data_IF_599021840905
#
_entry.id   IF_599021840905
#
_cell.length_a   1.000
_cell.length_b   1.000
_cell.length_c   1.000
_cell.angle_alpha   90.00
_cell.angle_beta   90.00
_cell.angle_gamma   90.00
#
_symmetry.space_group_name_H-M   'P 1'
#
loop_
_entity.id
_entity.type
_entity.pdbx_description
1 polymer ?
2 non-polymer ?
3 water ?
#
# COMPACT_ATOMS: atom_id res chain seq x y z
N UNK A 7 30.70 7.05 5.81
CA UNK A 7 31.29 6.79 4.49
C UNK A 7 30.29 6.25 3.43
N UNK A 8 29.42 5.21 3.69
CA UNK A 8 28.54 4.75 2.61
C UNK A 8 27.38 5.68 2.32
N UNK A 9 27.08 5.88 1.04
CA UNK A 9 26.01 6.76 0.64
C UNK A 9 25.05 6.07 -0.32
N UNK A 10 23.80 6.52 -0.34
CA UNK A 10 22.77 6.00 -1.23
C UNK A 10 22.51 7.05 -2.29
N UNK A 11 22.52 6.70 -3.58
CA UNK A 11 22.20 7.67 -4.64
C UNK A 11 20.73 8.15 -4.45
N UNK A 12 19.84 7.22 -4.05
CA UNK A 12 18.43 7.42 -3.76
C UNK A 12 17.92 6.21 -2.94
N UNK A 13 16.74 6.35 -2.30
CA UNK A 13 16.17 5.27 -1.50
C UNK A 13 14.73 5.05 -1.94
N UNK A 14 14.45 3.91 -2.57
CA UNK A 14 13.12 3.59 -3.08
C UNK A 14 12.63 2.27 -2.51
N UNK A 15 11.33 2.15 -2.32
CA UNK A 15 10.74 0.91 -1.82
C UNK A 15 9.39 0.61 -2.44
N UNK A 16 9.11 -0.67 -2.67
CA UNK A 16 7.81 -1.14 -3.13
C UNK A 16 7.38 -2.22 -2.15
N UNK A 17 6.19 -2.05 -1.53
CA UNK A 17 5.66 -2.97 -0.53
C UNK A 17 4.32 -3.45 -1.04
N UNK A 18 4.10 -4.78 -1.13
CA UNK A 18 2.86 -5.35 -1.60
C UNK A 18 2.32 -6.27 -0.53
N UNK A 19 1.05 -6.10 -0.18
CA UNK A 19 0.37 -6.95 0.79
C UNK A 19 -0.89 -7.53 0.21
N UNK A 20 -0.98 -8.85 0.11
CA UNK A 20 -2.18 -9.51 -0.41
C UNK A 20 -3.01 -10.17 0.67
N UNK A 21 -4.28 -9.78 0.76
CA UNK A 21 -5.19 -10.28 1.78
C UNK A 21 -6.46 -10.92 1.25
N UNK A 22 -7.17 -10.20 0.40
CA UNK A 22 -8.47 -10.57 -0.13
C UNK A 22 -8.36 -11.53 -1.32
N UNK A 23 -8.07 -12.79 -1.05
CA UNK A 23 -7.93 -13.81 -2.07
C UNK A 23 -9.28 -14.32 -2.56
N UNK A 24 -9.44 -14.38 -3.87
CA UNK A 24 -10.68 -14.81 -4.47
C UNK A 24 -10.90 -16.31 -4.33
N UNK A 25 -9.86 -17.14 -4.48
CA UNK A 25 -10.04 -18.60 -4.34
C UNK A 25 -9.20 -19.21 -3.21
N UNK A 26 -8.63 -18.40 -2.32
CA UNK A 26 -7.81 -18.89 -1.21
C UNK A 26 -8.18 -18.23 0.12
N UNK A 27 -7.75 -18.79 1.26
CA UNK A 27 -8.08 -18.16 2.55
C UNK A 27 -7.64 -16.70 2.64
N UNK A 28 -8.53 -15.84 3.15
CA UNK A 28 -8.18 -14.45 3.30
C UNK A 28 -7.20 -14.24 4.47
N UNK A 29 -6.23 -13.35 4.28
CA UNK A 29 -5.25 -13.02 5.30
C UNK A 29 -5.62 -11.68 5.92
N UNK A 30 -5.18 -11.41 7.15
CA UNK A 30 -5.51 -10.13 7.80
C UNK A 30 -4.27 -9.31 8.08
N UNK A 31 -3.15 -9.98 8.49
CA UNK A 31 -1.90 -9.33 8.85
C UNK A 31 -1.23 -8.46 7.76
N UNK A 32 -1.24 -8.78 6.43
CA UNK A 32 -0.59 -7.87 5.46
C UNK A 32 -1.03 -6.41 5.54
N UNK A 33 -2.32 -6.13 5.85
CA UNK A 33 -2.84 -4.77 5.98
C UNK A 33 -2.03 -3.96 6.99
N UNK A 34 -1.94 -4.41 8.25
CA UNK A 34 -1.23 -3.73 9.31
C UNK A 34 0.28 -3.70 9.08
N UNK A 35 0.83 -4.83 8.64
CA UNK A 35 2.25 -4.98 8.37
C UNK A 35 2.77 -4.05 7.27
N UNK A 36 2.11 -4.01 6.11
CA UNK A 36 2.48 -3.11 5.04
C UNK A 36 2.30 -1.64 5.47
N UNK A 37 1.21 -1.34 6.20
CA UNK A 37 0.97 0.02 6.71
C UNK A 37 2.07 0.48 7.66
N UNK A 38 2.48 -0.37 8.60
CA UNK A 38 3.52 -0.02 9.57
C UNK A 38 4.91 0.01 8.96
N UNK A 39 5.20 -0.87 7.99
CA UNK A 39 6.51 -0.86 7.34
C UNK A 39 6.65 0.40 6.48
N UNK A 40 5.54 0.85 5.81
CA UNK A 40 5.49 2.04 4.97
C UNK A 40 5.91 3.25 5.78
N UNK A 41 5.32 3.42 6.98
CA UNK A 41 5.66 4.55 7.83
C UNK A 41 7.10 4.48 8.30
N UNK A 42 7.56 3.29 8.72
CA UNK A 42 8.93 3.10 9.17
C UNK A 42 9.96 3.45 8.09
N UNK A 43 9.76 2.97 6.85
CA UNK A 43 10.67 3.25 5.74
C UNK A 43 10.63 4.73 5.34
N UNK A 44 9.44 5.38 5.38
CA UNK A 44 9.36 6.81 5.08
C UNK A 44 10.16 7.62 6.09
N UNK A 45 10.20 7.20 7.36
CA UNK A 45 11.03 7.82 8.39
C UNK A 45 12.51 7.72 8.03
N UNK A 46 12.93 6.64 7.32
CA UNK A 46 14.32 6.43 6.89
C UNK A 46 14.61 7.10 5.52
N UNK A 47 13.71 7.98 5.02
CA UNK A 47 13.79 8.76 3.78
C UNK A 47 13.67 7.95 2.49
N UNK A 48 12.94 6.83 2.54
CA UNK A 48 12.65 6.04 1.36
C UNK A 48 11.41 6.63 0.69
N UNK A 49 11.38 6.59 -0.63
CA UNK A 49 10.20 6.98 -1.40
C UNK A 49 9.46 5.65 -1.55
N UNK A 50 8.36 5.47 -0.83
CA UNK A 50 7.64 4.20 -0.76
C UNK A 50 6.35 4.16 -1.56
N UNK A 51 6.10 3.04 -2.25
CA UNK A 51 4.82 2.80 -2.89
C UNK A 51 4.29 1.55 -2.22
N UNK A 52 3.11 1.64 -1.58
CA UNK A 52 2.52 0.50 -0.88
C UNK A 52 1.20 0.12 -1.55
N UNK A 53 1.09 -1.12 -1.96
CA UNK A 53 -0.08 -1.60 -2.67
C UNK A 53 -0.70 -2.79 -2.02
N UNK A 54 -2.00 -2.75 -1.87
CA UNK A 54 -2.75 -3.79 -1.21
C UNK A 54 -3.66 -4.54 -2.23
N UNK A 55 -3.69 -5.86 -2.17
CA UNK A 55 -4.53 -6.73 -2.98
C UNK A 55 -4.32 -6.61 -4.51
N UNK A 56 -3.15 -7.03 -5.02
CA UNK A 56 -2.87 -6.96 -6.46
C UNK A 56 -3.07 -8.30 -7.18
N UNK A 57 -3.51 -8.21 -8.44
CA UNK A 57 -3.70 -9.38 -9.32
C UNK A 57 -2.34 -9.75 -9.94
N UNK A 58 -2.26 -10.86 -10.72
CA UNK A 58 -0.99 -11.29 -11.34
C UNK A 58 -0.44 -10.17 -12.24
N UNK A 59 -1.29 -9.59 -13.11
CA UNK A 59 -0.91 -8.50 -14.00
C UNK A 59 -0.42 -7.28 -13.24
N UNK A 60 -1.19 -6.84 -12.23
CA UNK A 60 -0.86 -5.70 -11.39
C UNK A 60 0.46 -5.91 -10.62
N UNK A 61 0.69 -7.12 -10.09
CA UNK A 61 1.94 -7.42 -9.39
C UNK A 61 3.14 -7.32 -10.34
N UNK A 62 3.07 -7.95 -11.53
CA UNK A 62 4.14 -7.89 -12.53
C UNK A 62 4.42 -6.45 -12.94
N UNK A 63 3.38 -5.62 -13.17
CA UNK A 63 3.55 -4.22 -13.54
C UNK A 63 4.18 -3.37 -12.47
N UNK A 64 3.79 -3.56 -11.20
CA UNK A 64 4.36 -2.79 -10.10
C UNK A 64 5.82 -3.15 -9.87
N UNK A 65 6.17 -4.46 -9.93
CA UNK A 65 7.55 -4.90 -9.76
C UNK A 65 8.42 -4.34 -10.92
N UNK A 66 7.91 -4.37 -12.15
CA UNK A 66 8.64 -3.84 -13.30
C UNK A 66 8.95 -2.35 -13.16
N UNK A 67 7.98 -1.56 -12.67
CA UNK A 67 8.19 -0.13 -12.45
C UNK A 67 9.20 0.15 -11.34
N UNK A 68 9.21 -0.68 -10.31
CA UNK A 68 10.15 -0.56 -9.22
C UNK A 68 11.54 -0.90 -9.73
N UNK A 69 11.67 -1.98 -10.51
CA UNK A 69 12.96 -2.42 -11.06
C UNK A 69 13.59 -1.31 -11.93
N UNK A 70 12.75 -0.53 -12.63
CA UNK A 70 13.21 0.55 -13.47
C UNK A 70 13.83 1.72 -12.70
N UNK A 71 13.53 1.85 -11.39
CA UNK A 71 14.11 2.89 -10.55
C UNK A 71 15.49 2.54 -10.03
N UNK A 72 15.88 1.25 -10.09
CA UNK A 72 17.15 0.77 -9.54
C UNK A 72 18.38 1.11 -10.39
N UNK A 73 18.73 2.40 -10.45
CA UNK A 73 19.92 2.84 -11.17
C UNK A 73 21.18 2.66 -10.31
N UNK A 74 22.36 2.89 -10.90
CA UNK A 74 23.64 2.75 -10.20
C UNK A 74 23.68 3.54 -8.88
N UNK A 75 24.02 2.84 -7.79
CA UNK A 75 24.12 3.44 -6.47
C UNK A 75 22.84 3.57 -5.67
N UNK A 76 21.69 3.30 -6.29
CA UNK A 76 20.40 3.40 -5.60
C UNK A 76 20.18 2.26 -4.59
N UNK A 77 19.46 2.56 -3.48
CA UNK A 77 19.09 1.58 -2.45
C UNK A 77 17.62 1.24 -2.69
N UNK A 78 17.34 -0.02 -2.96
CA UNK A 78 15.97 -0.46 -3.21
C UNK A 78 15.51 -1.52 -2.24
N UNK A 79 14.24 -1.45 -1.79
CA UNK A 79 13.70 -2.47 -0.88
C UNK A 79 12.38 -2.96 -1.45
N UNK A 80 12.23 -4.27 -1.59
CA UNK A 80 10.99 -4.84 -2.08
C UNK A 80 10.45 -5.75 -1.00
N UNK A 81 9.18 -5.56 -0.61
CA UNK A 81 8.59 -6.38 0.44
C UNK A 81 7.28 -6.98 -0.03
N UNK A 82 7.11 -8.28 0.16
CA UNK A 82 5.87 -8.92 -0.19
C UNK A 82 5.34 -9.69 0.99
N UNK A 83 4.05 -9.54 1.29
CA UNK A 83 3.39 -10.28 2.35
C UNK A 83 2.11 -10.86 1.76
N UNK A 84 1.92 -12.17 1.92
CA UNK A 84 0.75 -12.87 1.40
C UNK A 84 0.94 -14.36 1.26
N UNK A 85 0.13 -15.02 0.43
CA UNK A 85 0.30 -16.45 0.22
C UNK A 85 1.53 -16.71 -0.63
N UNK A 86 2.25 -17.75 -0.26
CA UNK A 86 3.43 -18.18 -0.97
C UNK A 86 3.27 -19.62 -1.41
N UNK A 87 4.00 -20.00 -2.44
CA UNK A 87 3.91 -21.32 -3.02
C UNK A 87 5.34 -21.78 -3.31
N UNK A 88 5.66 -23.06 -3.07
CA UNK A 88 7.00 -23.59 -3.35
C UNK A 88 6.86 -24.80 -4.29
N UNK A 89 7.59 -24.79 -5.42
CA UNK A 89 7.50 -25.85 -6.41
C UNK A 89 8.79 -25.97 -7.21
N UNK A 90 9.39 -27.18 -7.19
CA UNK A 90 10.63 -27.52 -7.90
C UNK A 90 11.82 -26.68 -7.44
N UNK A 91 11.93 -26.43 -6.14
CA UNK A 91 13.01 -25.61 -5.59
C UNK A 91 12.86 -24.12 -5.79
N UNK A 92 11.74 -23.68 -6.38
CA UNK A 92 11.46 -22.27 -6.62
C UNK A 92 10.31 -21.81 -5.74
N UNK A 93 10.33 -20.55 -5.36
CA UNK A 93 9.30 -19.95 -4.51
C UNK A 93 8.51 -18.95 -5.35
N UNK A 94 7.21 -18.83 -5.09
CA UNK A 94 6.32 -17.97 -5.86
C UNK A 94 5.43 -17.13 -4.98
N UNK A 95 5.14 -15.90 -5.45
CA UNK A 95 4.25 -14.97 -4.77
C UNK A 95 2.89 -15.13 -5.40
N UNK A 96 1.90 -15.42 -4.58
CA UNK A 96 0.56 -15.70 -5.06
C UNK A 96 -0.32 -14.45 -5.13
N UNK A 97 -0.75 -14.02 -6.33
CA UNK A 97 -1.63 -12.84 -6.42
C UNK A 97 -3.07 -13.17 -6.00
N UNK A 98 -3.88 -12.13 -5.70
CA UNK A 98 -5.25 -12.32 -5.20
C UNK A 98 -6.19 -13.04 -6.18
N UNK A 99 -5.92 -12.95 -7.49
CA UNK A 99 -6.75 -13.59 -8.51
C UNK A 99 -6.31 -15.00 -8.89
N UNK A 100 -5.34 -15.59 -8.17
CA UNK A 100 -4.83 -16.92 -8.47
C UNK A 100 -5.89 -17.97 -8.27
N UNK A 101 -6.07 -18.84 -9.26
CA UNK A 101 -7.10 -19.88 -9.15
C UNK A 101 -6.69 -20.99 -8.19
N UNK A 102 -7.66 -21.79 -7.76
CA UNK A 102 -7.40 -22.93 -6.87
C UNK A 102 -7.61 -24.21 -7.70
N UNK A 103 -6.58 -25.09 -7.82
CA UNK A 103 -5.27 -25.08 -7.16
C UNK A 103 -4.23 -24.11 -7.76
N UNK A 104 -3.09 -23.90 -7.04
CA UNK A 104 -2.04 -23.00 -7.50
C UNK A 104 -1.36 -23.52 -8.76
N UNK A 105 -1.12 -22.63 -9.72
CA UNK A 105 -0.36 -22.94 -10.94
C UNK A 105 0.77 -21.91 -11.02
N UNK A 106 2.02 -22.36 -11.28
CA UNK A 106 3.19 -21.48 -11.31
C UNK A 106 3.06 -20.30 -12.27
N UNK A 107 2.48 -20.54 -13.46
CA UNK A 107 2.28 -19.53 -14.49
C UNK A 107 1.43 -18.34 -14.03
N UNK A 108 0.53 -18.59 -13.06
CA UNK A 108 -0.31 -17.53 -12.49
C UNK A 108 0.36 -16.77 -11.34
N UNK A 109 1.58 -17.16 -10.93
CA UNK A 109 2.29 -16.56 -9.82
C UNK A 109 3.57 -15.85 -10.26
N UNK A 110 4.15 -15.04 -9.38
CA UNK A 110 5.39 -14.36 -9.66
C UNK A 110 6.56 -15.15 -9.06
N UNK A 111 7.51 -15.58 -9.89
CA UNK A 111 8.67 -16.32 -9.45
C UNK A 111 9.69 -15.41 -8.79
N UNK A 112 9.96 -15.68 -7.51
CA UNK A 112 10.90 -14.96 -6.65
C UNK A 112 12.33 -15.00 -7.20
N UNK A 113 12.78 -16.18 -7.62
CA UNK A 113 14.11 -16.38 -8.18
C UNK A 113 14.32 -15.54 -9.43
N UNK A 114 13.28 -15.36 -10.25
CA UNK A 114 13.36 -14.56 -11.48
C UNK A 114 13.50 -13.07 -11.18
N UNK A 115 12.88 -12.59 -10.09
CA UNK A 115 13.03 -11.20 -9.68
C UNK A 115 14.45 -11.00 -9.17
N UNK A 116 14.98 -11.95 -8.38
CA UNK A 116 16.34 -11.94 -7.88
C UNK A 116 17.36 -11.85 -9.02
N UNK A 117 17.11 -12.59 -10.11
CA UNK A 117 17.93 -12.60 -11.32
C UNK A 117 17.96 -11.20 -11.94
N UNK A 118 16.80 -10.51 -12.00
CA UNK A 118 16.73 -9.16 -12.56
C UNK A 118 17.39 -8.15 -11.64
N UNK A 119 17.30 -8.35 -10.32
CA UNK A 119 17.94 -7.48 -9.36
C UNK A 119 19.46 -7.55 -9.44
N UNK A 120 20.01 -8.74 -9.78
CA UNK A 120 21.44 -9.01 -9.93
C UNK A 120 22.08 -8.23 -11.10
N UNK A 121 21.27 -7.88 -12.10
CA UNK A 121 21.73 -7.13 -13.27
C UNK A 121 21.79 -5.62 -13.02
N UNK A 122 21.25 -5.12 -11.91
CA UNK A 122 21.33 -3.72 -11.54
C UNK A 122 22.65 -3.45 -10.84
N UNK A 123 23.08 -2.19 -10.85
CA UNK A 123 24.31 -1.79 -10.16
C UNK A 123 23.93 -1.03 -8.87
N UNK A 124 22.90 -1.54 -8.16
CA UNK A 124 22.41 -0.95 -6.93
C UNK A 124 23.46 -0.92 -5.84
N UNK A 125 23.37 0.09 -5.00
CA UNK A 125 24.20 0.21 -3.82
C UNK A 125 23.75 -0.83 -2.81
N UNK A 126 22.43 -1.03 -2.71
CA UNK A 126 21.86 -2.03 -1.84
C UNK A 126 20.51 -2.46 -2.40
N UNK A 127 20.22 -3.75 -2.31
CA UNK A 127 18.95 -4.27 -2.77
C UNK A 127 18.45 -5.26 -1.73
N UNK A 128 17.39 -4.91 -1.01
CA UNK A 128 16.82 -5.76 0.04
C UNK A 128 15.53 -6.33 -0.46
N UNK A 129 15.40 -7.66 -0.47
CA UNK A 129 14.16 -8.30 -0.91
C UNK A 129 13.66 -9.13 0.26
N UNK A 130 12.50 -8.77 0.82
CA UNK A 130 11.93 -9.50 1.95
C UNK A 130 10.60 -10.16 1.55
N UNK A 131 10.47 -11.47 1.80
CA UNK A 131 9.25 -12.22 1.53
C UNK A 131 8.69 -12.68 2.83
N UNK A 132 7.44 -12.35 3.10
CA UNK A 132 6.76 -12.72 4.32
C UNK A 132 5.58 -13.54 3.85
N UNK A 133 5.76 -14.85 3.73
CA UNK A 133 4.72 -15.69 3.17
C UNK A 133 4.05 -16.68 4.11
N UNK A 134 2.84 -17.06 3.71
CA UNK A 134 2.00 -18.05 4.32
C UNK A 134 2.02 -19.23 3.32
N UNK A 135 2.64 -20.36 3.70
CA UNK A 135 2.85 -21.48 2.78
C UNK A 135 1.73 -22.52 2.67
N UNK A 152 29.79 -9.69 -11.31
CA UNK A 152 29.19 -8.40 -10.97
C UNK A 152 28.24 -8.48 -9.75
N UNK A 153 28.43 -7.54 -8.78
CA UNK A 153 27.55 -7.43 -7.60
C UNK A 153 26.56 -6.27 -7.77
N UNK A 154 25.38 -6.47 -7.17
CA UNK A 154 24.22 -5.61 -6.98
C UNK A 154 23.91 -5.47 -5.46
N UNK A 155 24.69 -6.15 -4.56
CA UNK A 155 24.54 -6.17 -3.11
C UNK A 155 23.13 -6.57 -2.68
N UNK A 156 22.73 -7.81 -3.02
CA UNK A 156 21.40 -8.31 -2.70
C UNK A 156 21.36 -9.01 -1.34
N UNK A 157 20.44 -8.56 -0.47
CA UNK A 157 20.17 -9.15 0.85
C UNK A 157 18.74 -9.64 0.77
N UNK A 158 18.55 -10.96 0.81
CA UNK A 158 17.27 -11.60 0.64
C UNK A 158 16.81 -12.26 1.92
N UNK A 159 15.66 -11.84 2.42
CA UNK A 159 15.07 -12.36 3.65
C UNK A 159 13.84 -13.16 3.29
N UNK A 160 13.79 -14.40 3.74
CA UNK A 160 12.71 -15.29 3.38
C UNK A 160 12.06 -15.90 4.60
N UNK A 161 10.95 -15.28 5.02
CA UNK A 161 10.14 -15.72 6.15
C UNK A 161 8.97 -16.56 5.64
N UNK A 162 8.76 -17.73 6.27
CA UNK A 162 7.68 -18.65 5.92
C UNK A 162 6.94 -18.94 7.22
N UNK A 163 5.61 -18.70 7.27
CA UNK A 163 4.81 -18.91 8.47
C UNK A 163 3.51 -19.66 8.16
N UNK A 164 3.55 -20.68 7.29
CA UNK A 164 2.35 -21.46 6.92
C UNK A 164 1.35 -21.75 8.09
N UNK A 165 0.23 -21.03 8.08
CA UNK A 165 -0.81 -21.17 9.09
C UNK A 165 -1.46 -19.86 9.47
N UNK A 166 -2.35 -19.95 10.50
CA UNK A 166 -3.18 -18.92 11.19
C UNK A 166 -4.20 -19.74 12.04
N UNK A 167 -4.85 -20.72 11.39
CA UNK A 167 -5.70 -21.73 11.98
C UNK A 167 -4.84 -22.87 12.60
N UNK A 168 -3.52 -22.84 12.42
CA UNK A 168 -2.62 -23.84 12.99
C UNK A 168 -2.07 -23.41 14.36
N UNK A 169 -2.45 -22.23 14.87
CA UNK A 169 -1.94 -21.75 16.14
C UNK A 169 -2.95 -21.83 17.28
N UNK A 170 -4.27 -21.90 16.96
CA UNK A 170 -5.41 -21.97 17.90
C UNK A 170 -5.83 -20.62 18.49
N UNK A 171 -5.00 -19.59 18.34
CA UNK A 171 -5.18 -18.23 18.84
C UNK A 171 -6.30 -17.47 18.11
N UNK A 172 -7.14 -16.72 18.85
CA UNK A 172 -8.15 -15.84 18.26
C UNK A 172 -7.46 -14.48 18.08
N UNK A 173 -6.90 -14.21 16.89
CA UNK A 173 -6.13 -12.99 16.67
C UNK A 173 -6.97 -11.70 16.48
N UNK A 174 -6.33 -10.54 16.80
CA UNK A 174 -6.87 -9.19 16.84
C UNK A 174 -7.41 -8.60 15.52
N UNK A 175 -7.07 -9.13 14.35
CA UNK A 175 -7.56 -8.56 13.09
C UNK A 175 -6.66 -7.43 12.61
N UNK A 176 -6.36 -6.50 13.53
CA UNK A 176 -5.37 -5.44 13.36
C UNK A 176 -4.00 -5.89 14.00
N UNK A 177 -3.83 -7.22 14.23
CA UNK A 177 -2.65 -7.87 14.77
C UNK A 177 -1.57 -8.04 13.69
N UNK A 178 -0.29 -7.98 14.09
CA UNK A 178 0.86 -8.11 13.20
C UNK A 178 1.24 -9.54 12.98
N UNK A 179 1.77 -9.82 11.79
CA UNK A 179 2.37 -11.10 11.45
C UNK A 179 3.63 -11.30 12.28
N UNK A 180 4.14 -12.55 12.33
CA UNK A 180 5.32 -12.86 13.15
C UNK A 180 6.57 -12.10 12.69
N UNK A 181 6.92 -12.17 11.38
CA UNK A 181 8.09 -11.46 10.89
C UNK A 181 8.07 -9.97 11.18
N UNK A 182 6.96 -9.29 10.84
CA UNK A 182 6.83 -7.85 11.04
C UNK A 182 6.88 -7.42 12.47
N UNK A 183 6.36 -8.24 13.39
CA UNK A 183 6.36 -7.96 14.81
C UNK A 183 7.80 -7.67 15.31
N UNK A 184 8.74 -8.54 14.93
CA UNK A 184 10.13 -8.37 15.31
C UNK A 184 10.88 -7.40 14.42
N UNK A 185 10.51 -7.33 13.14
CA UNK A 185 11.18 -6.46 12.19
C UNK A 185 10.99 -5.00 12.55
N UNK A 186 9.75 -4.60 12.85
CA UNK A 186 9.45 -3.21 13.17
C UNK A 186 10.18 -2.73 14.45
N UNK A 187 10.54 -3.64 15.36
CA UNK A 187 11.28 -3.29 16.56
C UNK A 187 12.80 -3.06 16.33
N UNK A 188 13.31 -3.31 15.11
CA UNK A 188 14.74 -3.17 14.83
C UNK A 188 15.09 -2.44 13.54
N UNK A 189 14.12 -2.21 12.67
CA UNK A 189 14.36 -1.59 11.38
C UNK A 189 14.99 -0.22 11.42
N UNK A 190 14.66 0.58 12.45
CA UNK A 190 15.19 1.94 12.55
C UNK A 190 16.62 2.03 13.08
N UNK A 191 17.26 0.90 13.37
CA UNK A 191 18.63 0.89 13.87
C UNK A 191 19.65 1.27 12.79
N UNK A 192 20.69 2.03 13.21
CA UNK A 192 21.81 2.40 12.37
C UNK A 192 22.86 1.28 12.48
N UNK A 193 22.57 0.15 11.82
CA UNK A 193 23.42 -1.05 11.77
C UNK A 193 23.35 -1.62 10.37
N UNK A 194 24.43 -2.32 9.92
CA UNK A 194 24.50 -2.98 8.60
C UNK A 194 23.27 -3.91 8.44
N UNK A 195 22.58 -3.84 7.31
CA UNK A 195 21.32 -4.56 7.11
C UNK A 195 21.40 -6.07 7.43
N UNK A 196 22.51 -6.73 7.10
CA UNK A 196 22.69 -8.15 7.37
C UNK A 196 22.85 -8.42 8.85
N UNK A 197 23.47 -7.50 9.60
CA UNK A 197 23.62 -7.66 11.03
C UNK A 197 22.24 -7.46 11.71
N UNK A 198 21.44 -6.51 11.21
CA UNK A 198 20.12 -6.17 11.71
C UNK A 198 19.14 -7.33 11.47
N UNK A 199 19.17 -7.94 10.28
CA UNK A 199 18.31 -9.08 9.99
C UNK A 199 18.70 -10.31 10.80
N UNK A 200 19.97 -10.45 11.15
CA UNK A 200 20.44 -11.54 11.98
C UNK A 200 19.85 -11.39 13.40
N UNK A 201 19.70 -10.15 13.89
CA UNK A 201 19.12 -9.87 15.19
C UNK A 201 17.62 -10.22 15.18
N UNK A 202 16.91 -9.93 14.07
CA UNK A 202 15.50 -10.30 13.91
C UNK A 202 15.34 -11.82 13.94
N UNK A 203 16.28 -12.54 13.30
CA UNK A 203 16.32 -14.00 13.27
C UNK A 203 16.50 -14.55 14.68
N UNK A 204 17.36 -13.91 15.48
CA UNK A 204 17.59 -14.31 16.88
C UNK A 204 16.34 -14.05 17.72
N UNK A 205 15.69 -12.89 17.52
CA UNK A 205 14.47 -12.52 18.23
C UNK A 205 13.37 -13.56 18.02
N UNK A 206 13.21 -14.01 16.77
CA UNK A 206 12.21 -15.02 16.42
C UNK A 206 12.53 -16.37 17.05
N UNK A 207 13.81 -16.69 17.14
CA UNK A 207 14.30 -17.93 17.72
C UNK A 207 14.02 -18.02 19.20
N UNK A 208 13.96 -16.87 19.89
CA UNK A 208 13.66 -16.77 21.33
C UNK A 208 12.15 -16.94 21.62
N UNK A 209 11.29 -16.60 20.64
CA UNK A 209 9.83 -16.70 20.74
C UNK A 209 9.42 -18.17 20.63
N UNK A 210 8.79 -18.72 21.69
CA UNK A 210 8.35 -20.12 21.75
C UNK A 210 7.21 -20.47 20.79
N UNK A 211 6.30 -19.52 20.48
CA UNK A 211 5.19 -19.70 19.54
C UNK A 211 5.71 -20.08 18.12
N UNK A 212 6.82 -19.45 17.73
CA UNK A 212 7.52 -19.60 16.46
C UNK A 212 8.02 -21.05 16.22
N UNK A 213 8.41 -21.77 17.28
CA UNK A 213 8.93 -23.14 17.18
C UNK A 213 8.11 -24.07 16.27
N UNK A 214 8.71 -24.45 15.14
CA UNK A 214 8.12 -25.35 14.16
C UNK A 214 7.03 -24.75 13.27
N UNK A 215 6.72 -23.47 13.46
CA UNK A 215 5.70 -22.78 12.69
C UNK A 215 6.34 -21.71 11.78
N UNK A 216 7.12 -20.78 12.36
CA UNK A 216 7.82 -19.77 11.58
C UNK A 216 9.20 -20.25 11.16
N UNK A 217 9.71 -19.66 10.10
CA UNK A 217 11.04 -19.91 9.57
C UNK A 217 11.56 -18.61 8.94
N UNK A 218 12.88 -18.43 8.94
CA UNK A 218 13.53 -17.27 8.33
C UNK A 218 14.91 -17.65 7.83
N UNK A 219 15.16 -17.46 6.53
CA UNK A 219 16.44 -17.72 5.90
C UNK A 219 16.91 -16.41 5.31
N UNK A 220 18.14 -16.01 5.63
CA UNK A 220 18.71 -14.78 5.07
C UNK A 220 19.85 -15.15 4.12
N UNK A 221 19.77 -14.69 2.89
CA UNK A 221 20.83 -14.92 1.90
C UNK A 221 21.44 -13.56 1.60
N UNK A 222 22.77 -13.49 1.54
CA UNK A 222 23.41 -12.22 1.35
C UNK A 222 24.66 -12.31 0.54
N UNK A 223 24.75 -11.41 -0.44
CA UNK A 223 25.93 -11.20 -1.25
C UNK A 223 26.40 -9.75 -1.08
N UNK A 224 26.22 -9.18 0.16
CA UNK A 224 26.60 -7.83 0.56
C UNK A 224 28.05 -7.76 0.98
N UNK A 225 28.90 -7.26 0.05
CA UNK A 225 30.35 -7.12 0.18
C UNK A 225 30.82 -5.82 0.85
N UNK A 226 29.89 -4.93 1.22
CA UNK A 226 30.26 -3.68 1.86
C UNK A 226 29.30 -3.27 2.99
N UNK A 227 29.76 -2.40 3.91
CA UNK A 227 28.99 -1.96 5.09
C UNK A 227 27.85 -1.01 4.74
N UNK A 228 26.70 -1.56 4.31
CA UNK A 228 25.54 -0.73 3.97
C UNK A 228 24.36 -0.94 4.92
N UNK A 229 23.65 0.17 5.21
CA UNK A 229 22.53 0.20 6.14
C UNK A 229 21.37 1.00 5.58
N UNK A 230 20.16 0.71 6.04
CA UNK A 230 18.98 1.44 5.59
C UNK A 230 19.01 2.91 6.00
N UNK A 231 19.77 3.24 7.04
CA UNK A 231 19.94 4.57 7.59
C UNK A 231 21.00 5.43 6.85
N UNK A 232 21.73 4.87 5.86
CA UNK A 232 22.76 5.58 5.09
C UNK A 232 22.17 6.83 4.42
N UNK A 233 22.91 7.95 4.40
CA UNK A 233 22.36 9.18 3.83
C UNK A 233 22.29 9.18 2.31
N UNK A 234 21.44 10.07 1.76
CA UNK A 234 21.30 10.19 0.32
C UNK A 234 22.34 11.18 -0.25
N UNK A 235 23.17 10.69 -1.19
CA UNK A 235 24.27 11.40 -1.85
C UNK A 235 23.79 12.35 -2.97
N UNK A 236 24.67 12.68 -3.91
CA UNK A 236 24.35 13.50 -5.07
C UNK A 236 23.45 12.70 -5.98
N UNK A 237 22.13 12.75 -5.68
CA UNK A 237 21.01 12.06 -6.33
C UNK A 237 21.17 12.09 -7.87
N UNK A 238 21.42 13.29 -8.46
CA UNK A 238 21.70 13.53 -9.89
C UNK A 238 20.91 12.62 -10.86
N UNK A 239 19.57 12.84 -11.00
CA UNK A 239 18.77 12.01 -11.91
C UNK A 239 19.26 12.23 -13.34
N UNK A 240 19.31 11.15 -14.11
CA UNK A 240 19.69 11.21 -15.53
C UNK A 240 18.50 11.80 -16.37
N UNK A 241 18.62 11.80 -17.72
CA UNK A 241 17.55 12.32 -18.57
C UNK A 241 16.28 11.44 -18.59
N UNK A 242 16.42 10.12 -18.87
CA UNK A 242 15.30 9.21 -18.97
C UNK A 242 14.77 8.66 -17.64
N UNK A 243 15.48 8.92 -16.53
CA UNK A 243 15.09 8.47 -15.19
C UNK A 243 14.33 9.56 -14.40
N UNK A 244 14.40 10.81 -14.85
CA UNK A 244 13.80 11.95 -14.18
C UNK A 244 12.29 11.80 -13.84
N UNK A 245 11.42 11.68 -14.87
CA UNK A 245 9.97 11.57 -14.73
C UNK A 245 9.57 10.40 -13.84
N UNK A 246 10.17 9.23 -14.07
CA UNK A 246 9.93 7.99 -13.31
C UNK A 246 10.09 8.20 -11.81
N UNK A 247 11.20 8.82 -11.42
CA UNK A 247 11.55 9.07 -10.04
C UNK A 247 10.71 10.15 -9.38
N UNK A 248 10.31 11.17 -10.15
CA UNK A 248 9.45 12.21 -9.62
C UNK A 248 8.04 11.63 -9.41
N UNK A 249 7.55 10.82 -10.37
CA UNK A 249 6.23 10.18 -10.28
C UNK A 249 6.14 9.24 -9.08
N UNK A 250 7.19 8.46 -8.81
CA UNK A 250 7.22 7.54 -7.68
C UNK A 250 7.16 8.33 -6.38
N UNK A 251 7.92 9.43 -6.30
CA UNK A 251 7.94 10.26 -5.10
C UNK A 251 6.59 10.95 -4.84
N UNK A 252 5.80 11.22 -5.90
CA UNK A 252 4.50 11.89 -5.84
C UNK A 252 3.28 10.96 -5.74
N UNK A 253 3.46 9.64 -5.83
CA UNK A 253 2.34 8.70 -5.68
C UNK A 253 1.84 8.56 -4.22
N UNK A 254 2.43 9.35 -3.31
CA UNK A 254 2.07 9.44 -1.91
C UNK A 254 1.19 10.73 -1.65
N UNK A 255 1.20 11.69 -2.61
CA UNK A 255 0.46 12.95 -2.54
C UNK A 255 -1.04 12.84 -2.85
N UNK A 256 -1.82 13.23 -1.85
CA UNK A 256 -3.27 13.21 -1.89
C UNK A 256 -3.82 14.40 -2.64
N UNK A 257 -5.04 14.29 -3.23
CA UNK A 257 -5.68 15.50 -3.77
C UNK A 257 -5.97 16.47 -2.61
N UNK A 258 -5.89 17.78 -2.86
CA UNK A 258 -6.13 18.77 -1.81
C UNK A 258 -7.62 18.88 -1.46
N UNK A 259 -7.93 19.31 -0.22
CA UNK A 259 -9.31 19.49 0.24
C UNK A 259 -10.04 20.51 -0.61
N UNK A 260 -11.32 20.28 -0.91
CA UNK A 260 -12.09 21.24 -1.71
C UNK A 260 -13.44 21.58 -1.10
N UNK A 261 -13.90 22.79 -1.35
CA UNK A 261 -15.19 23.25 -0.86
C UNK A 261 -16.08 23.50 -2.06
N UNK A 262 -17.13 22.70 -2.19
CA UNK A 262 -18.05 22.79 -3.31
C UNK A 262 -19.25 23.63 -2.96
N UNK A 263 -19.56 24.61 -3.80
CA UNK A 263 -20.70 25.48 -3.58
C UNK A 263 -21.79 25.11 -4.56
N UNK A 264 -22.99 24.91 -4.03
CA UNK A 264 -24.14 24.52 -4.81
C UNK A 264 -25.01 25.72 -5.13
N UNK A 265 -25.87 25.60 -6.16
CA UNK A 265 -26.77 26.67 -6.61
C UNK A 265 -27.62 27.27 -5.49
N UNK A 266 -28.16 26.44 -4.60
CA UNK A 266 -28.99 26.88 -3.49
C UNK A 266 -28.23 27.63 -2.38
N UNK A 267 -26.90 27.52 -2.36
CA UNK A 267 -26.07 28.18 -1.37
C UNK A 267 -25.37 27.25 -0.39
N UNK A 268 -25.74 25.96 -0.39
CA UNK A 268 -25.13 24.96 0.51
C UNK A 268 -23.67 24.67 0.10
N UNK A 269 -22.75 24.64 1.08
CA UNK A 269 -21.34 24.37 0.84
C UNK A 269 -20.95 23.02 1.43
N UNK A 270 -20.30 22.18 0.64
CA UNK A 270 -19.87 20.84 1.07
C UNK A 270 -18.34 20.77 1.07
N UNK A 271 -17.72 20.30 2.17
CA UNK A 271 -16.27 20.11 2.21
C UNK A 271 -15.92 18.66 1.89
N UNK A 272 -15.03 18.47 0.90
CA UNK A 272 -14.54 17.19 0.39
C UNK A 272 -13.09 17.04 0.83
N UNK A 273 -12.82 15.99 1.58
CA UNK A 273 -11.48 15.72 2.10
C UNK A 273 -10.95 14.39 1.66
N UNK A 274 -9.63 14.24 1.71
CA UNK A 274 -8.97 13.02 1.25
C UNK A 274 -7.92 12.49 2.24
N UNK A 275 -7.82 11.18 2.35
CA UNK A 275 -6.85 10.51 3.21
C UNK A 275 -6.38 9.23 2.54
N UNK A 276 -5.18 8.73 2.91
CA UNK A 276 -4.67 7.51 2.30
C UNK A 276 -4.18 6.46 3.28
N UNK A 277 -4.57 5.21 3.05
CA UNK A 277 -4.08 4.08 3.84
C UNK A 277 -2.86 3.51 3.10
N UNK A 278 -2.99 3.34 1.77
CA UNK A 278 -1.97 2.80 0.88
C UNK A 278 -1.94 3.63 -0.42
N UNK A 279 -0.92 3.42 -1.27
CA UNK A 279 -0.85 4.08 -2.56
C UNK A 279 -2.05 3.74 -3.44
N UNK A 280 -2.77 2.63 -3.19
CA UNK A 280 -3.96 2.30 -3.98
C UNK A 280 -5.28 2.32 -3.16
N UNK A 281 -5.23 2.82 -1.92
CA UNK A 281 -6.42 2.90 -1.04
C UNK A 281 -6.57 4.32 -0.52
N UNK A 282 -7.64 5.00 -0.95
CA UNK A 282 -7.94 6.37 -0.54
C UNK A 282 -9.33 6.48 0.07
N UNK A 283 -9.47 7.29 1.12
CA UNK A 283 -10.74 7.55 1.77
C UNK A 283 -11.19 8.97 1.41
N UNK A 284 -12.44 9.11 0.98
CA UNK A 284 -13.04 10.40 0.66
C UNK A 284 -14.08 10.69 1.75
N UNK A 285 -14.06 11.91 2.30
CA UNK A 285 -15.05 12.29 3.29
C UNK A 285 -15.73 13.60 2.94
N UNK A 286 -17.03 13.71 3.26
CA UNK A 286 -17.81 14.91 2.98
C UNK A 286 -18.54 15.39 4.23
N UNK A 287 -18.72 16.70 4.34
CA UNK A 287 -19.45 17.30 5.46
C UNK A 287 -20.07 18.63 5.00
N UNK A 288 -21.27 18.96 5.51
CA UNK A 288 -21.93 20.20 5.15
C UNK A 288 -21.30 21.31 5.98
N UNK A 289 -20.57 22.24 5.33
CA UNK A 289 -19.91 23.32 6.05
C UNK A 289 -20.77 24.58 6.15
N UNK A 290 -21.73 24.78 5.24
CA UNK A 290 -22.63 25.94 5.30
C UNK A 290 -24.02 25.60 4.79
N UNK A 291 -25.04 25.93 5.57
CA UNK A 291 -26.44 25.75 5.22
C UNK A 291 -27.09 27.13 5.30
N UNK A 292 -27.53 27.73 4.19
CA UNK A 292 -28.20 29.04 4.27
C UNK A 292 -29.46 28.95 5.14
N UNK A 293 -29.90 30.06 5.78
CA UNK A 293 -31.12 30.00 6.61
C UNK A 293 -32.38 29.56 5.85
N UNK A 294 -32.44 29.86 4.54
CA UNK A 294 -33.55 29.51 3.64
C UNK A 294 -33.70 28.00 3.45
N UNK A 295 -32.60 27.22 3.66
CA UNK A 295 -32.59 25.76 3.53
C UNK A 295 -32.83 25.17 4.90
N UNK A 296 -33.93 24.45 5.06
CA UNK A 296 -34.29 23.88 6.36
C UNK A 296 -33.57 22.57 6.64
N UNK A 297 -33.37 21.75 5.59
CA UNK A 297 -32.78 20.44 5.75
C UNK A 297 -32.04 20.05 4.48
N UNK A 298 -30.82 19.49 4.63
CA UNK A 298 -30.00 19.06 3.50
C UNK A 298 -29.04 17.93 3.89
N UNK A 299 -28.68 17.10 2.91
CA UNK A 299 -27.75 15.99 3.09
C UNK A 299 -26.96 15.77 1.82
N UNK A 300 -25.65 15.50 1.95
CA UNK A 300 -24.80 15.29 0.78
C UNK A 300 -24.27 13.86 0.74
N UNK A 301 -24.05 13.34 -0.47
CA UNK A 301 -23.52 12.00 -0.66
C UNK A 301 -22.76 11.87 -1.99
N UNK A 302 -21.83 10.93 -2.06
CA UNK A 302 -21.00 10.74 -3.24
C UNK A 302 -21.49 9.54 -4.04
N UNK A 303 -21.51 9.67 -5.38
CA UNK A 303 -22.01 8.62 -6.25
C UNK A 303 -21.32 8.62 -7.65
N UNK A 304 -21.66 7.60 -8.49
CA UNK A 304 -21.21 7.42 -9.86
C UNK A 304 -19.69 7.46 -10.02
N UNK A 305 -19.00 6.61 -9.27
CA UNK A 305 -17.54 6.47 -9.38
C UNK A 305 -17.22 5.63 -10.63
N UNK A 306 -16.00 5.73 -11.21
CA UNK A 306 -15.68 4.90 -12.38
C UNK A 306 -15.90 3.41 -12.13
N UNK A 307 -16.52 2.70 -13.11
CA UNK A 307 -16.86 1.28 -12.98
C UNK A 307 -15.68 0.35 -12.66
N UNK A 308 -14.47 0.68 -13.16
CA UNK A 308 -13.25 -0.09 -12.92
C UNK A 308 -12.91 -0.22 -11.42
N UNK A 309 -13.44 0.68 -10.58
CA UNK A 309 -13.19 0.69 -9.14
C UNK A 309 -14.04 -0.33 -8.37
N UNK A 310 -15.21 -0.74 -8.92
CA UNK A 310 -16.18 -1.69 -8.33
C UNK A 310 -16.60 -1.27 -6.90
N UNK A 311 -17.29 -0.12 -6.78
CA UNK A 311 -17.62 0.41 -5.47
C UNK A 311 -18.85 -0.28 -4.79
N UNK A 312 -20.12 -0.02 -5.24
CA UNK A 312 -21.41 -0.47 -4.67
C UNK A 312 -21.89 0.53 -3.62
N UNK A 313 -22.99 1.26 -3.92
CA UNK A 313 -23.50 2.29 -2.98
C UNK A 313 -23.77 1.83 -1.56
N UNK A 314 -24.00 0.52 -1.34
CA UNK A 314 -24.21 -0.02 0.00
C UNK A 314 -22.95 -0.04 0.88
N UNK A 315 -21.77 0.28 0.30
CA UNK A 315 -20.49 0.33 1.03
C UNK A 315 -19.92 1.77 1.12
N UNK A 316 -20.53 2.72 0.40
CA UNK A 316 -20.11 4.11 0.40
C UNK A 316 -21.02 4.97 1.31
N UNK A 317 -20.56 6.19 1.67
CA UNK A 317 -21.29 7.19 2.47
C UNK A 317 -21.64 6.71 3.89
N UNK A 318 -20.67 6.15 4.61
CA UNK A 318 -20.86 5.62 5.94
C UNK A 318 -20.63 6.64 7.06
N UNK A 319 -21.27 6.42 8.21
CA UNK A 319 -21.17 7.32 9.36
C UNK A 319 -19.85 7.32 10.09
N UNK A 320 -19.10 6.21 9.97
CA UNK A 320 -17.78 6.04 10.57
C UNK A 320 -16.80 5.45 9.53
N UNK A 321 -15.49 5.70 9.66
CA UNK A 321 -14.53 5.10 8.71
C UNK A 321 -14.49 3.58 8.80
N UNK A 322 -14.70 3.01 10.00
CA UNK A 322 -14.69 1.56 10.25
C UNK A 322 -15.73 0.82 9.43
N UNK A 323 -16.88 1.44 9.20
CA UNK A 323 -17.95 0.85 8.40
C UNK A 323 -17.58 0.68 6.92
N UNK A 324 -16.56 1.42 6.43
CA UNK A 324 -16.07 1.31 5.05
C UNK A 324 -14.91 0.29 4.90
N UNK A 325 -14.40 -0.22 6.02
CA UNK A 325 -13.26 -1.13 6.06
C UNK A 325 -11.97 -0.40 6.33
N UNK A 326 -12.04 0.83 6.87
CA UNK A 326 -10.88 1.65 7.15
C UNK A 326 -10.62 1.69 8.65
N UNK A 327 -9.46 1.20 9.08
CA UNK A 327 -9.13 1.16 10.51
C UNK A 327 -7.80 1.82 10.85
N UNK A 328 -6.95 2.01 9.85
CA UNK A 328 -5.61 2.49 10.02
C UNK A 328 -5.41 4.02 10.16
N UNK A 329 -6.23 4.84 9.48
CA UNK A 329 -6.01 6.30 9.54
C UNK A 329 -7.12 7.09 10.23
N UNK A 330 -7.83 6.46 11.17
CA UNK A 330 -8.90 7.11 11.94
C UNK A 330 -8.40 8.33 12.78
N UNK A 331 -7.09 8.38 13.07
CA UNK A 331 -6.44 9.46 13.81
C UNK A 331 -6.36 10.74 12.97
N UNK A 332 -6.20 10.59 11.65
CA UNK A 332 -6.10 11.72 10.72
C UNK A 332 -7.43 12.08 10.03
N UNK A 333 -8.53 11.39 10.39
CA UNK A 333 -9.83 11.64 9.77
C UNK A 333 -10.72 12.50 10.67
N UNK A 334 -11.19 13.65 10.16
CA UNK A 334 -12.09 14.50 10.95
C UNK A 334 -13.42 13.81 11.22
N UNK A 335 -14.00 14.07 12.39
CA UNK A 335 -15.27 13.46 12.76
C UNK A 335 -16.47 14.16 12.11
N UNK A 336 -17.66 13.54 12.25
CA UNK A 336 -18.96 14.06 11.81
C UNK A 336 -19.11 14.18 10.29
N UNK A 337 -18.45 13.27 9.55
CA UNK A 337 -18.52 13.25 8.08
C UNK A 337 -19.18 11.96 7.57
N UNK A 338 -19.31 11.82 6.24
CA UNK A 338 -19.72 10.60 5.57
C UNK A 338 -18.48 10.09 4.84
N UNK A 339 -18.15 8.80 5.00
CA UNK A 339 -16.91 8.23 4.49
C UNK A 339 -17.11 7.22 3.39
N UNK A 340 -16.18 7.22 2.42
CA UNK A 340 -16.17 6.27 1.31
C UNK A 340 -14.73 5.78 1.10
N UNK A 341 -14.54 4.46 1.00
CA UNK A 341 -13.20 3.89 0.82
C UNK A 341 -13.02 3.34 -0.60
N UNK A 342 -12.06 3.91 -1.36
CA UNK A 342 -11.72 3.48 -2.72
C UNK A 342 -10.43 2.65 -2.62
N UNK A 343 -10.55 1.33 -2.74
CA UNK A 343 -9.45 0.41 -2.52
C UNK A 343 -8.79 -0.22 -3.76
N UNK A 344 -9.26 0.12 -4.97
CA UNK A 344 -8.69 -0.49 -6.17
C UNK A 344 -8.22 0.57 -7.13
N UNK A 345 -7.55 1.61 -6.60
CA UNK A 345 -7.05 2.75 -7.40
C UNK A 345 -6.14 2.35 -8.55
N UNK A 346 -5.40 1.26 -8.41
CA UNK A 346 -4.50 0.79 -9.48
C UNK A 346 -5.25 0.39 -10.76
N UNK A 347 -6.58 0.12 -10.65
CA UNK A 347 -7.45 -0.23 -11.77
C UNK A 347 -7.97 1.01 -12.54
N UNK A 348 -7.74 2.22 -12.02
CA UNK A 348 -8.16 3.47 -12.62
C UNK A 348 -7.34 3.77 -13.86
N UNK A 349 -8.00 3.82 -15.04
CA UNK A 349 -7.32 4.10 -16.32
C UNK A 349 -7.40 5.58 -16.74
N UNK A 350 -8.37 6.32 -16.19
CA UNK A 350 -8.66 7.70 -16.53
C UNK A 350 -8.70 8.59 -15.27
N UNK A 351 -9.09 9.87 -15.41
CA UNK A 351 -9.22 10.77 -14.27
C UNK A 351 -10.31 10.24 -13.32
N UNK A 352 -10.15 10.48 -12.03
CA UNK A 352 -11.13 10.07 -11.04
C UNK A 352 -12.24 11.11 -11.07
N UNK A 353 -13.32 10.80 -11.77
CA UNK A 353 -14.49 11.66 -11.90
C UNK A 353 -15.65 11.01 -11.17
N UNK A 354 -16.22 11.72 -10.21
CA UNK A 354 -17.39 11.25 -9.47
C UNK A 354 -18.41 12.38 -9.28
N UNK A 355 -19.57 12.07 -8.71
CA UNK A 355 -20.61 13.06 -8.51
C UNK A 355 -20.91 13.31 -7.04
N UNK A 356 -20.98 14.60 -6.64
CA UNK A 356 -21.40 14.97 -5.29
C UNK A 356 -22.86 15.37 -5.44
N UNK A 357 -23.75 14.61 -4.81
CA UNK A 357 -25.20 14.77 -4.87
C UNK A 357 -25.68 15.47 -3.60
N UNK A 358 -26.62 16.40 -3.74
CA UNK A 358 -27.19 17.12 -2.61
C UNK A 358 -28.69 17.06 -2.67
N UNK A 359 -29.32 16.66 -1.56
CA UNK A 359 -30.77 16.66 -1.41
C UNK A 359 -31.02 17.83 -0.47
N UNK A 360 -31.99 18.70 -0.79
CA UNK A 360 -32.27 19.86 0.06
C UNK A 360 -33.72 20.28 0.05
N UNK A 361 -34.12 20.99 1.10
CA UNK A 361 -35.49 21.45 1.22
C UNK A 361 -35.52 22.90 1.69
N UNK A 362 -36.31 23.71 1.01
CA UNK A 362 -36.47 25.11 1.38
C UNK A 362 -37.46 25.19 2.53
N UNK A 363 -37.21 26.10 3.50
CA UNK A 363 -38.10 26.32 4.63
C UNK A 363 -39.42 26.89 4.08
N UNK A 364 -40.52 26.25 4.41
CA UNK A 364 -41.82 26.65 3.87
C UNK A 364 -42.23 25.91 2.62
N UNK A 365 -41.38 25.00 2.13
CA UNK A 365 -41.65 24.18 0.95
C UNK A 365 -41.64 22.70 1.36
N UNK A 366 -42.48 21.89 0.71
CA UNK A 366 -42.62 20.46 0.99
C UNK A 366 -41.76 19.58 0.06
N UNK A 367 -41.42 20.08 -1.13
CA UNK A 367 -40.63 19.35 -2.11
C UNK A 367 -39.15 19.23 -1.75
N UNK A 368 -38.58 18.04 -1.99
CA UNK A 368 -37.16 17.83 -1.78
C UNK A 368 -36.50 18.02 -3.13
N UNK A 369 -35.55 18.93 -3.20
CA UNK A 369 -34.86 19.25 -4.44
C UNK A 369 -33.54 18.47 -4.50
N UNK A 370 -33.19 18.00 -5.69
CA UNK A 370 -31.94 17.28 -5.91
C UNK A 370 -31.03 18.06 -6.86
N UNK A 371 -29.78 18.26 -6.46
CA UNK A 371 -28.77 18.91 -7.28
C UNK A 371 -27.52 18.02 -7.25
N UNK A 372 -26.70 18.10 -8.29
CA UNK A 372 -25.49 17.30 -8.34
C UNK A 372 -24.44 17.91 -9.23
N UNK A 373 -23.19 17.80 -8.82
CA UNK A 373 -22.08 18.29 -9.63
C UNK A 373 -20.96 17.27 -9.71
N UNK A 374 -20.29 17.23 -10.85
CA UNK A 374 -19.18 16.33 -11.05
C UNK A 374 -17.89 16.93 -10.51
N UNK A 375 -17.04 16.08 -9.96
CA UNK A 375 -15.75 16.45 -9.41
C UNK A 375 -14.67 15.63 -10.13
N UNK A 376 -13.57 16.27 -10.54
CA UNK A 376 -12.48 15.58 -11.22
C UNK A 376 -11.24 15.79 -10.34
N UNK A 377 -10.76 14.73 -9.66
CA UNK A 377 -9.57 14.89 -8.81
C UNK A 377 -8.28 14.34 -9.46
N UNK A 378 -8.28 14.26 -10.79
CA UNK A 378 -7.15 13.80 -11.57
C UNK A 378 -6.87 12.32 -11.41
N UNK A 379 -5.60 11.93 -11.44
CA UNK A 379 -5.21 10.54 -11.23
C UNK A 379 -4.47 10.52 -9.89
N UNK A 380 -5.17 10.13 -8.80
CA UNK A 380 -4.54 10.21 -7.47
C UNK A 380 -3.65 9.03 -7.10
N UNK A 381 -2.60 9.31 -6.32
CA UNK A 381 -1.70 8.30 -5.77
C UNK A 381 -1.11 7.34 -6.85
N UNK A 382 -1.40 6.01 -6.79
CA UNK A 382 -0.92 5.01 -7.75
C UNK A 382 -1.39 5.28 -9.18
N UNK A 383 -2.49 6.04 -9.35
CA UNK A 383 -3.00 6.34 -10.68
C UNK A 383 -2.05 7.26 -11.49
N UNK A 384 -1.14 7.99 -10.81
CA UNK A 384 -0.13 8.85 -11.44
C UNK A 384 0.89 8.02 -12.25
N UNK A 385 1.20 6.81 -11.78
CA UNK A 385 2.17 5.93 -12.44
C UNK A 385 1.63 5.38 -13.76
N UNK A 386 2.50 5.32 -14.77
CA UNK A 386 2.15 4.83 -16.10
C UNK A 386 2.15 3.29 -16.16
N UNK A 387 1.15 2.67 -15.49
CA UNK A 387 0.99 1.20 -15.40
C UNK A 387 0.28 0.58 -16.63
X LIG B 1 2.21 -13.53 5.47
X LIG B 1 1.95 -13.29 6.95
X LIG B 1 0.46 -12.89 7.02
X LIG B 1 2.70 -13.82 9.92
X LIG B 1 -0.70 -16.46 12.72
X LIG B 1 -0.91 -13.59 10.29
X LIG B 1 1.24 -14.33 15.69
X LIG B 1 1.20 -15.71 15.73
X LIG B 1 0.55 -16.43 14.74
X LIG B 1 -1.30 -12.40 12.76
X LIG B 1 -2.78 -12.53 12.50
X LIG B 1 -3.38 -13.77 12.34
X LIG B 1 -4.73 -13.89 12.10
X LIG B 1 -5.55 -12.77 12.01
X LIG B 1 -4.95 -11.52 12.18
X LIG B 1 -3.60 -11.40 12.42
X LIG B 1 -7.01 -12.91 11.79
X LIG B 1 -7.57 -13.70 10.77
X LIG B 1 -8.96 -13.76 10.61
X LIG B 1 -9.78 -13.03 11.45
X LIG B 1 -9.24 -12.26 12.46
X LIG B 1 -7.87 -12.21 12.64
X LIG B 1 -6.75 -14.51 9.86
X LIG B 1 -0.35 -14.09 11.24
X LIG B 1 0.64 -15.29 11.03
X LIG B 1 1.08 -15.36 9.65
X LIG B 1 2.05 -14.56 9.19
X LIG B 1 2.27 -14.62 7.70
X LIG B 1 2.85 -12.25 7.44
X LIG B 1 -0.54 -13.65 12.52
X LIG B 1 -0.02 -14.34 13.66
X LIG B 1 0.64 -13.62 14.65
X LIG B 1 -0.06 -15.73 13.71
X LIG B 1 0.03 -16.63 11.52
X LIG B 1 -6.96 -15.80 9.60
X LIG B 1 -5.93 -16.27 8.84
X LIG B 1 -5.14 -15.27 8.65
X LIG B 1 -5.63 -14.14 9.26
#
# INVERSE_FOLDING_TARGET
GPGTTDQPLAKDKVALLIGNMNYREHPKLKAPLVDVYELTNLLRQLDFKVVSLLDLTEYEMRNAVDEFLLLLDKGVYGLLYYAGHGYENFGNSFMVPVDAPNPYRSENCLCVQNILKLMQEKETGLNVFLLDMCRKRNDYDDTIPILDALKVTANIVFGYATCQGAEAFEIQHSGLANGIFMKFLKDRLLEDKKITVLLDEVAEDMGKCHLTKGKQALEIRSSLSEKRALTDPIQGTEYSAESLVRNLQWAKAHELPESMCLKFDCGVQIQLGFAAEFSNVMIIYTSIVYKPPEIIMCDAYVTDFPLDLDIDPKDANKGTPEETGSYLVSKDLPKHCLYTRLSSLQKLKEHLVFTVCLSYQYSGLEDTVEDKQEVNVGKPLIAKLDMHR
OZK C1 C2 C3 O1 O2 O3 C11 C12 C13 C14 C15 C16 C17 C18 C19 C20 C21 C22 C23 C24 C25 C26 C27 C28 C6 N2 C5 C4 N1 N3 C9 C10 C8 C7 N7 N6 N5 N4
#
